data_IF_773354568547
#
_entry.id   IF_773354568547
#
_cell.length_a   1.000
_cell.length_b   1.000
_cell.length_c   1.000
_cell.angle_alpha   90.00
_cell.angle_beta   90.00
_cell.angle_gamma   90.00
#
_symmetry.space_group_name_H-M   'P 1'
#
loop_
_entity.id
_entity.type
_entity.pdbx_description
1 polymer ?
#
# COMPACT_ATOMS: atom_id res chain seq x y z
N UNK A 1 39.82 37.65 -69.78
CA UNK A 1 38.84 37.56 -69.95
C UNK A 1 38.16 36.45 -68.87
N UNK A 2 37.62 36.95 -67.79
CA UNK A 2 37.48 35.70 -67.08
C UNK A 2 35.64 35.56 -67.11
N UNK A 3 34.62 34.64 -67.42
CA UNK A 3 33.54 34.23 -67.30
C UNK A 3 32.73 33.41 -65.80
N UNK A 4 32.05 33.97 -65.52
CA UNK A 4 31.57 33.91 -63.84
C UNK A 4 30.94 33.09 -63.46
N UNK A 5 30.95 32.95 -61.91
CA UNK A 5 30.39 31.90 -61.06
C UNK A 5 28.93 31.40 -61.51
N UNK A 6 28.81 30.16 -60.82
CA UNK A 6 27.43 29.50 -60.98
C UNK A 6 27.48 29.03 -59.39
N UNK A 7 26.17 29.33 -58.69
CA UNK A 7 25.90 29.08 -57.27
C UNK A 7 24.62 27.55 -57.90
N UNK A 8 25.23 26.72 -57.06
CA UNK A 8 24.11 25.59 -56.98
C UNK A 8 23.39 25.54 -55.89
N UNK A 9 22.07 26.03 -55.88
CA UNK A 9 21.30 25.50 -54.74
C UNK A 9 20.88 24.35 -54.51
N UNK A 10 21.20 23.75 -53.32
CA UNK A 10 21.33 22.21 -52.40
C UNK A 10 19.95 22.45 -51.76
N UNK A 11 18.20 22.10 -52.10
CA UNK A 11 17.55 22.11 -50.96
C UNK A 11 17.43 20.57 -50.43
N UNK A 12 17.19 20.86 -48.68
CA UNK A 12 16.15 20.33 -48.16
C UNK A 12 16.21 18.49 -48.73
N UNK A 13 16.90 18.20 -47.19
CA UNK A 13 15.95 16.86 -47.00
C UNK A 13 16.67 16.69 -45.15
N UNK A 14 15.62 16.91 -43.58
CA UNK A 14 15.90 16.84 -42.56
C UNK A 14 15.06 15.57 -42.27
N UNK A 15 15.62 14.33 -42.32
CA UNK A 15 14.76 13.48 -41.71
C UNK A 15 15.20 12.57 -40.41
N UNK A 16 14.29 13.29 -39.66
CA UNK A 16 14.39 12.73 -37.97
C UNK A 16 13.56 11.78 -37.51
N UNK A 17 13.95 10.71 -37.51
CA UNK A 17 13.46 9.31 -37.60
C UNK A 17 13.40 9.24 -35.44
N UNK A 18 12.58 9.52 -34.80
CA UNK A 18 12.75 9.35 -33.45
C UNK A 18 11.52 8.28 -33.11
N UNK A 19 12.16 6.75 -33.57
CA UNK A 19 11.37 5.76 -32.92
C UNK A 19 11.45 5.57 -31.04
N UNK A 20 10.62 5.89 -30.89
CA UNK A 20 10.41 5.60 -29.21
C UNK A 20 9.90 4.27 -29.21
N UNK A 21 10.34 2.82 -28.79
CA UNK A 21 9.55 1.65 -28.84
C UNK A 21 8.95 1.44 -27.47
N UNK A 22 7.80 2.03 -27.54
CA UNK A 22 6.76 1.79 -26.39
C UNK A 22 6.59 0.14 -26.37
N UNK A 23 6.99 -0.62 -25.61
CA UNK A 23 7.03 -2.15 -25.49
C UNK A 23 5.44 -1.99 -24.90
N UNK A 24 4.47 -2.97 -25.06
CA UNK A 24 3.54 -3.27 -24.19
C UNK A 24 3.35 -3.05 -22.80
N UNK A 25 2.58 -1.84 -22.95
CA UNK A 25 2.03 -1.77 -20.80
C UNK A 25 1.51 -3.41 -21.01
N UNK A 26 1.71 -3.83 -20.11
CA UNK A 26 1.12 -5.41 -19.41
C UNK A 26 -0.16 -4.80 -18.95
N UNK A 27 -1.35 -4.43 -19.70
CA UNK A 27 -2.75 -4.03 -18.95
C UNK A 27 -2.80 -4.63 -17.41
N UNK A 28 -2.52 -4.71 -15.90
CA UNK A 28 -3.02 -5.55 -15.60
C UNK A 28 -3.96 -5.78 -15.16
N UNK A 29 -4.15 -6.86 -15.49
CA UNK A 29 -5.45 -7.78 -15.91
C UNK A 29 -6.56 -7.12 -14.71
N UNK A 30 -7.54 -6.69 -14.73
CA UNK A 30 -8.63 -6.12 -14.32
C UNK A 30 -9.24 -7.10 -13.39
N UNK A 31 -9.60 -8.41 -13.94
CA UNK A 31 -10.60 -9.70 -13.71
C UNK A 31 -10.31 -9.87 -11.68
N UNK A 32 -11.47 -9.44 -11.18
CA UNK A 32 -11.74 -9.61 -9.97
C UNK A 32 -12.53 -11.09 -9.14
N UNK A 33 -12.21 -11.95 -8.70
CA UNK A 33 -13.35 -12.39 -8.28
C UNK A 33 -13.75 -12.08 -7.39
N UNK A 34 -15.32 -12.97 -7.13
CA UNK A 34 -15.83 -12.97 -5.51
C UNK A 34 -14.80 -13.31 -4.46
N UNK A 35 -13.84 -14.31 -4.67
CA UNK A 35 -12.64 -14.87 -3.80
C UNK A 35 -11.80 -14.00 -3.52
N UNK A 36 -11.21 -13.12 -4.67
CA UNK A 36 -10.82 -11.44 -4.55
C UNK A 36 -11.09 -10.93 -3.68
N UNK A 37 -11.99 -10.41 -4.13
CA UNK A 37 -13.03 -9.56 -2.95
C UNK A 37 -12.86 -9.71 -1.61
N UNK A 38 -13.43 -11.46 -1.29
CA UNK A 38 -13.71 -11.17 -0.16
C UNK A 38 -12.19 -11.68 0.96
N UNK A 39 -11.55 -12.22 -0.21
CA UNK A 39 -9.97 -11.92 0.61
C UNK A 39 -9.42 -10.63 1.09
N UNK A 40 -9.29 -9.52 -0.10
CA UNK A 40 -8.66 -8.69 0.49
C UNK A 40 -9.52 -7.68 1.26
N UNK A 41 -10.99 -7.90 1.77
CA UNK A 41 -12.07 -7.30 2.37
C UNK A 41 -11.25 -7.72 3.81
N UNK A 42 -11.47 -9.31 3.54
CA UNK A 42 -10.81 -9.87 5.35
C UNK A 42 -9.61 -9.42 5.58
N UNK A 43 -8.60 -9.28 4.55
CA UNK A 43 -7.50 -9.23 5.11
C UNK A 43 -7.06 -7.93 5.31
N UNK A 44 -7.78 -6.74 5.00
CA UNK A 44 -7.93 -5.78 5.60
C UNK A 44 -8.25 -5.51 7.08
N UNK A 45 -9.45 -6.28 7.07
CA UNK A 45 -10.10 -6.31 8.74
C UNK A 45 -9.18 -7.03 9.86
N UNK A 46 -8.38 -8.14 9.17
CA UNK A 46 -7.70 -8.85 10.16
C UNK A 46 -6.57 -7.90 10.61
N UNK A 47 -5.84 -7.61 9.49
CA UNK A 47 -5.00 -6.79 9.62
C UNK A 47 -4.90 -5.52 10.76
N UNK A 48 -6.07 -4.37 10.79
CA UNK A 48 -6.68 -3.40 11.21
C UNK A 48 -7.14 -3.65 12.83
N UNK A 49 -6.99 -5.46 12.87
CA UNK A 49 -7.79 -5.51 14.48
C UNK A 49 -6.44 -6.29 15.01
N UNK A 50 -5.48 -7.10 14.47
CA UNK A 50 -4.41 -7.30 14.81
C UNK A 50 -3.74 -6.59 15.39
N UNK A 51 -3.14 -5.19 14.82
CA UNK A 51 -2.90 -3.66 14.86
C UNK A 51 -2.93 -3.97 16.48
N UNK A 52 -4.48 -3.49 16.63
CA UNK A 52 -5.02 -3.09 17.80
C UNK A 52 -5.27 -4.26 19.47
N UNK A 53 -5.07 -4.93 18.82
CA UNK A 53 -4.64 -6.20 19.49
C UNK A 53 -3.32 -6.60 20.01
N UNK A 54 -2.25 -6.01 19.28
CA UNK A 54 -0.97 -6.12 19.53
C UNK A 54 -0.89 -5.16 20.06
N UNK A 55 -1.34 -4.07 20.12
CA UNK A 55 -1.20 -2.66 21.34
C UNK A 55 -1.84 -3.04 22.41
N UNK A 56 -2.83 -3.86 22.38
CA UNK A 56 -3.30 -3.67 24.03
C UNK A 56 -2.56 -5.54 24.25
N UNK A 57 -2.47 -6.34 23.86
CA UNK A 57 -1.14 -7.04 23.98
C UNK A 57 0.07 -6.35 25.20
N UNK A 58 0.83 -5.62 24.47
CA UNK A 58 2.06 -4.72 24.88
C UNK A 58 1.03 -3.80 26.19
N UNK A 59 0.58 -3.45 26.25
CA UNK A 59 -0.13 -2.77 27.71
C UNK A 59 -0.84 -3.66 28.19
N UNK A 60 -1.42 -4.87 28.19
CA UNK A 60 -1.95 -5.25 29.22
C UNK A 60 -2.00 -6.85 29.49
N UNK A 61 -0.58 -7.22 28.62
CA UNK A 61 -0.22 -8.29 29.10
C UNK A 61 0.08 -8.72 30.49
N UNK A 62 0.13 -9.75 31.09
CA UNK A 62 1.15 -10.00 32.16
C UNK A 62 3.16 -10.48 32.23
N UNK A 63 3.11 -11.28 30.86
CA UNK A 63 4.22 -12.10 30.17
C UNK A 63 4.90 -10.94 29.84
N UNK A 64 6.14 -10.95 29.56
CA UNK A 64 7.24 -9.73 28.27
C UNK A 64 7.08 -10.83 26.97
N UNK A 65 7.03 -12.63 26.82
CA UNK A 65 6.59 -13.19 26.10
C UNK A 65 5.82 -12.18 25.36
N UNK A 66 4.33 -12.30 25.60
CA UNK A 66 3.28 -12.03 24.75
C UNK A 66 3.42 -10.36 24.56
N UNK A 67 4.03 -9.34 25.03
CA UNK A 67 4.55 -8.14 25.31
C UNK A 67 5.09 -7.82 23.58
N UNK A 68 6.16 -8.18 23.98
CA UNK A 68 6.66 -8.79 22.67
C UNK A 68 6.25 -9.14 21.23
N UNK A 69 5.40 -10.58 21.39
CA UNK A 69 4.68 -10.90 19.97
C UNK A 69 3.61 -9.83 19.41
N UNK A 70 2.75 -8.98 20.42
CA UNK A 70 1.88 -7.66 20.49
C UNK A 70 2.77 -6.93 19.61
N UNK A 71 4.45 -6.63 19.88
CA UNK A 71 4.87 -5.54 19.40
C UNK A 71 5.42 -6.08 17.81
N UNK A 72 5.67 -7.23 17.61
CA UNK A 72 5.60 -8.09 16.29
C UNK A 72 4.29 -7.87 15.52
N UNK A 73 3.52 -8.40 16.03
CA UNK A 73 2.33 -7.88 15.44
C UNK A 73 1.75 -7.10 15.08
N UNK A 74 1.97 -5.64 15.96
CA UNK A 74 1.86 -4.16 15.53
C UNK A 74 2.24 -3.99 13.87
N UNK A 75 3.85 -4.02 14.18
CA UNK A 75 5.03 -3.70 13.47
C UNK A 75 4.46 -4.59 11.96
N UNK A 76 4.54 -5.99 11.82
CA UNK A 76 4.49 -6.77 10.69
C UNK A 76 3.08 -6.38 10.01
N UNK A 77 1.85 -6.15 10.68
CA UNK A 77 0.42 -6.09 10.61
C UNK A 77 0.15 -4.61 9.87
N UNK A 78 1.34 -3.82 10.12
CA UNK A 78 1.23 -2.50 9.54
C UNK A 78 1.76 -1.99 7.97
N UNK A 79 3.08 -2.91 7.99
CA UNK A 79 3.11 -3.42 6.78
C UNK A 79 2.16 -4.22 5.80
N UNK A 80 1.59 -5.28 6.18
CA UNK A 80 0.42 -6.06 5.72
C UNK A 80 -0.23 -5.19 4.87
N UNK A 81 -1.03 -4.11 6.00
CA UNK A 81 -1.95 -3.46 5.77
C UNK A 81 -1.72 -2.49 4.91
N UNK A 82 -0.82 -1.56 4.54
CA UNK A 82 -0.14 -0.76 3.66
C UNK A 82 0.01 -1.53 2.95
N UNK A 83 0.51 -2.70 2.66
CA UNK A 83 0.28 -3.60 0.99
C UNK A 83 -1.19 -4.08 0.53
N UNK A 84 -2.10 -4.53 1.13
CA UNK A 84 -3.32 -4.21 0.95
C UNK A 84 -4.28 -3.33 0.04
N UNK A 85 -4.46 -2.27 0.79
CA UNK A 85 -4.63 -1.02 0.15
C UNK A 85 -4.54 -0.90 -1.37
N UNK A 86 -2.95 -0.86 -1.41
CA UNK A 86 -3.08 -0.52 -3.11
C UNK A 86 -3.85 -1.79 -4.16
N UNK A 87 -3.75 -2.96 -3.52
CA UNK A 87 -4.31 -4.38 -3.99
C UNK A 87 -5.50 -4.00 -4.42
N UNK A 88 -6.68 -3.23 -3.50
CA UNK A 88 -7.59 -3.04 -3.27
C UNK A 88 -8.30 -2.23 -4.28
N UNK A 89 -7.59 -1.18 -4.04
CA UNK A 89 -7.42 0.02 -4.56
C UNK A 89 -7.57 -0.14 -6.51
N UNK A 90 -6.72 -0.95 -7.06
CA UNK A 90 -6.65 -1.20 -8.75
C UNK A 90 -7.75 -2.33 -9.12
N UNK A 91 -7.95 -3.22 -7.95
CA UNK A 91 -8.94 -4.14 -8.09
C UNK A 91 -10.36 -3.33 -8.02
N UNK A 92 -10.42 -2.01 -7.96
CA UNK A 92 -11.92 -1.32 -7.14
C UNK A 92 -12.39 -2.64 -5.86
N UNK A 93 -11.73 -2.96 -4.83
CA UNK A 93 -12.62 -3.67 -3.99
C UNK A 93 -13.07 -2.50 -2.94
N UNK A 94 -14.13 -1.92 -2.51
CA UNK A 94 -14.09 -1.22 -1.93
C UNK A 94 -14.08 -2.03 0.33
N UNK A 95 -12.55 -1.12 0.50
CA UNK A 95 -12.28 -1.90 1.86
C UNK A 95 -13.52 -1.05 3.15
N UNK A 96 -12.94 -1.82 4.58
CA UNK A 96 -13.56 -1.31 5.72
C UNK A 96 -13.26 0.02 5.85
N UNK A 97 -14.07 0.62 6.32
CA UNK A 97 -13.45 2.08 6.70
C UNK A 97 -12.75 1.99 8.44
N UNK A 98 -11.55 1.99 8.28
CA UNK A 98 -10.23 1.93 9.35
C UNK A 98 -10.75 2.10 10.92
N UNK A 99 -11.50 3.27 10.98
CA UNK A 99 -11.95 3.92 12.14
C UNK A 99 -13.30 2.97 12.63
N UNK A 100 -14.11 2.30 12.00
CA UNK A 100 -15.07 1.41 12.40
C UNK A 100 -14.30 0.14 12.77
N UNK A 101 -13.04 -0.29 12.06
CA UNK A 101 -12.82 -1.78 12.22
C UNK A 101 -11.82 -1.47 13.70
N UNK A 102 -11.55 -0.66 13.91
CA UNK A 102 -10.15 -0.46 14.98
C UNK A 102 -11.09 -0.16 16.83
N UNK A 103 -12.56 0.69 16.14
CA UNK A 103 -13.21 0.98 16.83
C UNK A 103 -14.21 -0.55 17.81
N UNK A 104 -14.53 -1.75 16.74
CA UNK A 104 -15.03 -2.48 17.18
C UNK A 104 -14.00 -3.60 17.60
N UNK A 105 -12.65 -3.28 16.74
CA UNK A 105 -11.67 -4.08 17.67
C UNK A 105 -10.76 -4.36 19.46
N UNK A 106 -11.05 -2.48 19.45
CA UNK A 106 -10.88 -1.81 20.94
C UNK A 106 -11.92 -2.28 22.01
N UNK A 107 -13.78 -2.46 21.66
CA UNK A 107 -14.44 -2.96 21.94
C UNK A 107 -13.95 -4.81 22.45
N UNK A 108 -14.00 -5.09 21.47
CA UNK A 108 -13.57 -6.69 21.54
C UNK A 108 -12.06 -6.77 22.60
N UNK A 109 -11.37 -6.36 22.59
CA UNK A 109 -10.04 -6.56 23.47
C UNK A 109 -10.29 -6.13 24.46
N UNK A 110 -11.28 -4.78 24.63
CA UNK A 110 -11.27 -4.43 26.15
C UNK A 110 -12.13 -5.44 26.96
N UNK A 111 -12.91 -5.81 26.20
CA UNK A 111 -13.57 -7.14 26.38
C UNK A 111 -13.37 -8.50 26.97
N UNK A 112 -12.35 -8.90 26.54
CA UNK A 112 -11.70 -10.36 26.13
C UNK A 112 -11.44 -10.75 27.47
N UNK A 113 -10.88 -10.08 28.36
CA UNK A 113 -10.74 -10.11 29.96
C UNK A 113 -10.00 -9.01 30.45
N UNK A 114 -10.06 -9.62 32.22
CA UNK A 114 -9.47 -8.12 32.78
C UNK A 114 -7.82 -8.11 32.68
N UNK A 115 -7.66 -7.19 32.15
CA UNK A 115 -5.87 -6.38 31.83
C UNK A 115 -5.41 -7.11 33.06
N UNK A 116 -4.05 -7.17 32.81
CA UNK A 116 -3.36 -7.75 33.33
C UNK A 116 -3.52 -8.87 34.48
N UNK A 117 -3.96 -10.06 34.00
CA UNK A 117 -4.31 -11.28 34.24
C UNK A 117 -3.84 -12.44 33.64
N UNK A 118 -3.84 -13.16 34.01
CA UNK A 118 -2.96 -14.56 33.31
C UNK A 118 -4.51 -14.95 32.64
N UNK A 119 -5.94 -14.88 32.83
CA UNK A 119 -6.83 -15.22 32.43
C UNK A 119 -7.26 -14.26 30.61
N UNK A 120 -6.28 -13.08 30.72
CA UNK A 120 -6.10 -12.08 29.70
C UNK A 120 -5.34 -12.56 28.98
N UNK A 121 -4.43 -13.22 29.26
CA UNK A 121 -2.58 -13.79 28.38
C UNK A 121 -3.84 -14.88 27.91
N UNK A 122 -4.56 -15.84 28.85
CA UNK A 122 -4.77 -17.15 28.10
C UNK A 122 -5.82 -16.30 26.75
N UNK A 123 -6.48 -16.17 27.07
CA UNK A 123 -7.67 -15.77 26.19
C UNK A 123 -7.21 -14.66 25.08
N UNK A 124 -6.14 -14.01 25.06
CA UNK A 124 -5.32 -13.16 24.05
C UNK A 124 -4.60 -14.56 23.06
N UNK A 125 -3.74 -15.47 23.75
CA UNK A 125 -2.93 -15.74 23.29
C UNK A 125 -3.51 -17.37 22.46
N UNK A 126 -5.17 -17.63 22.82
CA UNK A 126 -5.94 -18.49 21.89
C UNK A 126 -6.96 -17.62 20.91
N UNK A 127 -6.95 -16.31 20.88
CA UNK A 127 -7.76 -15.62 19.95
C UNK A 127 -6.51 -15.94 18.91
N UNK A 128 -5.34 -15.18 19.30
CA UNK A 128 -4.13 -15.37 18.13
C UNK A 128 -4.20 -16.38 17.66
N UNK A 129 -3.86 -17.59 17.88
CA UNK A 129 -4.01 -19.06 17.49
C UNK A 129 -5.06 -19.14 16.65
N UNK A 130 -6.30 -19.20 16.73
CA UNK A 130 -7.32 -19.45 16.31
C UNK A 130 -7.16 -18.48 14.93
N UNK A 131 -7.01 -17.13 14.93
CA UNK A 131 -7.29 -16.16 13.89
C UNK A 131 -6.13 -16.22 12.79
N UNK A 132 -4.94 -16.63 13.63
CA UNK A 132 -3.77 -16.74 12.24
C UNK A 132 -4.02 -18.18 11.55
N UNK A 133 -4.10 -19.30 12.10
CA UNK A 133 -5.18 -20.44 11.56
C UNK A 133 -6.05 -20.37 10.18
N UNK A 134 -7.03 -19.26 10.59
CA UNK A 134 -8.00 -18.83 9.83
C UNK A 134 -7.30 -17.91 8.63
N UNK A 135 -6.68 -17.13 8.85
CA UNK A 135 -6.27 -16.43 8.10
C UNK A 135 -4.99 -16.90 7.06
N UNK A 136 -4.12 -17.89 7.31
CA UNK A 136 -3.47 -18.96 6.95
C UNK A 136 -4.40 -19.74 5.97
N UNK A 137 -5.65 -20.43 5.93
CA UNK A 137 -6.63 -21.17 5.69
C UNK A 137 -6.74 -20.19 4.05
N UNK A 138 -7.27 -18.87 4.53
CA UNK A 138 -7.93 -18.12 3.40
C UNK A 138 -6.49 -17.38 2.93
N UNK A 139 -5.54 -17.01 3.34
CA UNK A 139 -4.40 -17.01 2.42
C UNK A 139 -3.80 -18.08 1.13
N UNK A 140 -3.98 -18.98 1.80
CA UNK A 140 -3.47 -20.40 0.88
C UNK A 140 -4.80 -20.67 -0.22
N UNK A 141 -5.91 -20.56 -0.13
CA UNK A 141 -7.19 -20.55 -0.88
C UNK A 141 -7.00 -19.60 -2.09
N UNK A 142 -6.69 -18.02 -1.18
CA UNK A 142 -5.96 -17.41 -2.80
C UNK A 142 -5.06 -17.48 -3.73
N UNK A 143 -3.64 -17.79 -2.90
CA UNK A 143 -2.66 -18.16 -4.06
C UNK A 143 -2.97 -19.77 -5.10
N UNK A 144 -3.83 -20.38 -4.46
CA UNK A 144 -4.55 -21.43 -4.98
C UNK A 144 -5.58 -21.27 -5.96
N UNK A 145 -6.49 -20.37 -5.80
CA UNK A 145 -7.74 -20.57 -6.35
C UNK A 145 -7.95 -18.79 -7.05
N UNK A 146 -7.26 -17.65 -6.21
CA UNK A 146 -7.90 -16.33 -6.59
C UNK A 146 -7.30 -16.31 -8.31
N UNK A 147 -7.84 -15.43 -8.84
CA UNK A 147 -7.47 -14.87 -10.50
C UNK A 147 -7.16 -13.59 -10.30
N UNK A 148 -7.16 -12.44 -9.15
CA UNK A 148 -6.59 -11.20 -9.56
C UNK A 148 -5.16 -11.58 -9.13
N UNK A 149 -4.35 -11.25 -10.24
CA UNK A 149 -2.86 -11.61 -10.05
C UNK A 149 -2.02 -10.62 -8.99
N UNK A 150 -2.71 -9.55 -8.33
CA UNK A 150 -2.44 -8.40 -7.27
C UNK A 150 -2.54 -9.19 -6.13
N UNK A 151 -3.96 -9.69 -6.10
CA UNK A 151 -4.27 -10.40 -4.85
C UNK A 151 -3.82 -11.49 -4.31
N UNK A 152 -2.94 -12.47 -5.23
CA UNK A 152 -2.59 -13.48 -5.21
C UNK A 152 -0.89 -12.96 -4.91
N UNK A 153 -0.17 -12.40 -5.19
CA UNK A 153 0.74 -11.68 -5.01
C UNK A 153 1.38 -11.51 -3.53
N UNK A 154 -0.20 -10.63 -3.24
CA UNK A 154 -0.36 -9.95 -1.90
C UNK A 154 -0.36 -11.27 -0.82
N UNK A 155 -0.97 -12.46 -1.29
CA UNK A 155 -1.22 -13.13 -0.50
C UNK A 155 -0.04 -14.29 -0.70
N UNK A 156 1.01 -14.22 -1.31
CA UNK A 156 2.11 -14.86 -1.01
C UNK A 156 3.13 -14.38 -0.27
N UNK A 157 3.13 -12.40 -0.08
CA UNK A 157 3.82 -11.92 1.04
C UNK A 157 2.78 -11.83 1.96
N UNK A 158 2.32 -12.40 2.26
CA UNK A 158 1.72 -12.37 3.69
C UNK A 158 1.47 -13.84 4.35
N UNK A 159 1.35 -14.51 3.58
CA UNK A 159 1.61 -15.96 4.14
C UNK A 159 2.66 -16.89 4.97
N UNK A 160 4.27 -16.02 4.53
CA UNK A 160 5.44 -16.38 5.72
C UNK A 160 5.41 -15.74 6.58
N UNK A 161 4.77 -14.34 6.88
CA UNK A 161 4.69 -13.50 7.66
C UNK A 161 3.75 -14.28 9.04
N UNK A 162 2.35 -14.69 8.38
CA UNK A 162 1.30 -15.08 9.76
C UNK A 162 1.87 -16.59 9.74
N UNK A 163 2.00 -17.13 8.89
CA UNK A 163 2.85 -18.85 9.24
C UNK A 163 3.94 -18.19 10.27
N UNK A 164 4.82 -17.28 10.48
CA UNK A 164 5.90 -16.63 11.25
C UNK A 164 5.04 -16.19 12.89
N UNK A 165 3.97 -15.88 12.75
CA UNK A 165 3.08 -15.29 13.77
C UNK A 165 2.49 -16.89 14.76
N UNK A 166 1.27 -17.33 13.63
CA UNK A 166 1.06 -18.24 14.09
C UNK A 166 1.96 -19.64 14.90
N UNK A 167 3.07 -19.81 14.39
CA UNK A 167 4.65 -20.54 15.58
C UNK A 167 4.83 -19.70 17.00
N UNK A 168 4.62 -18.37 16.68
CA UNK A 168 4.88 -17.46 18.29
C UNK A 168 3.99 -17.86 18.96
N UNK A 169 2.62 -18.09 19.05
CA UNK A 169 1.42 -18.33 19.54
C UNK A 169 0.95 -19.59 19.14
N UNK A 170 2.01 -20.47 18.38
CA UNK A 170 0.94 -22.45 18.76
C UNK A 170 0.74 -22.97 19.88
N UNK A 171 -0.99 -23.09 19.82
CA UNK A 171 -1.41 -24.48 20.76
C UNK A 171 -1.57 -23.12 21.86
N UNK A 172 -2.18 -21.87 21.56
CA UNK A 172 -2.64 -21.13 22.64
C UNK A 172 -1.00 -20.56 23.47
N UNK A 173 -0.03 -20.78 23.10
CA UNK A 173 1.20 -20.88 23.97
C UNK A 173 1.54 -19.72 23.46
N UNK A 174 2.64 -19.02 24.41
CA UNK A 174 3.44 -17.83 23.84
C UNK A 174 5.01 -18.70 23.66
N UNK A 175 5.84 -18.82 22.23
CA UNK A 175 7.04 -19.07 22.07
C UNK A 175 8.16 -18.21 21.65
N UNK A 176 7.57 -16.89 21.67
CA UNK A 176 8.46 -15.87 21.74
C UNK A 176 8.49 -15.35 20.12
N UNK A 177 9.63 -14.30 19.87
CA UNK A 177 10.28 -14.62 18.23
C UNK A 177 10.88 -15.97 17.76
N UNK A 178 10.01 -16.70 17.10
CA UNK A 178 10.92 -17.53 16.55
C UNK A 178 11.96 -17.50 15.04
N UNK A 179 13.04 -16.85 15.50
CA UNK A 179 13.55 -16.51 14.58
C UNK A 179 13.83 -15.26 13.88
N UNK A 180 14.72 -14.41 13.69
CA UNK A 180 14.50 -13.39 12.55
C UNK A 180 14.81 -13.72 11.20
N UNK A 181 13.50 -13.70 10.32
CA UNK A 181 13.43 -13.41 9.39
C UNK A 181 12.62 -11.79 8.98
N UNK A 182 13.64 -11.30 8.97
CA UNK A 182 12.91 -9.50 9.09
C UNK A 182 12.26 -9.59 7.25
N UNK A 183 10.98 -9.32 7.25
CA UNK A 183 10.13 -8.96 6.48
C UNK A 183 10.75 -8.16 5.28
N UNK A 184 11.39 -8.26 4.22
CA UNK A 184 11.49 -7.65 3.10
C UNK A 184 10.64 -6.05 3.04
N UNK A 185 11.32 -4.63 3.38
CA UNK A 185 10.46 -4.15 3.05
C UNK A 185 10.54 -3.56 1.35
N UNK A 186 8.78 -3.89 0.84
CA UNK A 186 8.89 -3.51 -0.25
C UNK A 186 9.57 -3.53 -1.29
N UNK A 187 9.17 -5.08 -2.03
CA UNK A 187 8.98 -5.31 -3.11
C UNK A 187 7.74 -5.09 -4.31
N UNK A 188 6.72 -4.33 -3.49
CA UNK A 188 6.17 -4.10 -4.35
C UNK A 188 5.90 -2.81 -4.63
N UNK A 189 6.68 -1.86 -4.17
CA UNK A 189 7.30 -0.51 -4.32
C UNK A 189 8.36 -0.42 -5.75
N UNK A 190 8.45 -1.32 -6.17
CA UNK A 190 9.44 -1.40 -7.06
C UNK A 190 8.99 -2.10 -8.40
N UNK A 191 7.57 -2.92 -8.28
CA UNK A 191 7.14 -3.16 -9.16
C UNK A 191 6.41 -1.35 -9.89
N UNK A 192 5.87 -0.81 -8.42
CA UNK A 192 5.36 0.60 -9.26
C UNK A 192 6.43 1.50 -9.87
N UNK A 193 7.90 1.74 -9.33
CA UNK A 193 8.99 2.31 -9.67
C UNK A 193 9.51 1.87 -11.03
N UNK A 194 9.33 0.25 -11.25
CA UNK A 194 9.47 -0.04 -12.68
C UNK A 194 8.21 0.81 -13.71
N UNK A 195 7.26 0.83 -13.23
CA UNK A 195 6.18 1.38 -13.77
C UNK A 195 6.15 2.73 -14.30
N UNK A 196 7.24 3.43 -13.62
CA UNK A 196 7.21 5.01 -13.59
C UNK A 196 8.93 5.18 -14.25
N UNK A 197 8.86 4.72 -15.60
CA UNK A 197 10.06 4.82 -16.00
C UNK A 197 10.80 6.54 -15.85
N UNK A 198 12.12 6.87 -15.33
CA UNK A 198 12.37 8.62 -15.61
C UNK A 198 13.51 8.09 -14.05
N UNK A 199 14.42 7.71 -13.65
CA UNK A 199 15.52 8.37 -12.85
C UNK A 199 16.32 8.84 -13.98
N UNK A 200 16.23 10.12 -13.29
CA UNK A 200 17.46 11.15 -13.80
C UNK A 200 18.37 11.72 -12.91
N UNK A 201 19.68 11.26 -13.05
CA UNK A 201 20.39 11.14 -12.07
C UNK A 201 21.11 12.79 -11.75
N UNK A 202 21.30 12.51 -10.44
CA UNK A 202 21.76 13.89 -9.90
C UNK A 202 23.10 14.00 -9.95
N UNK A 203 23.71 14.54 -10.97
CA UNK A 203 25.19 15.20 -11.11
C UNK A 203 24.83 17.03 -10.93
N UNK A 204 25.90 17.49 -9.78
CA UNK A 204 25.62 18.96 -9.76
C UNK A 204 26.09 19.44 -10.53
N UNK A 205 25.82 21.10 -11.02
CA UNK A 205 26.86 21.91 -11.58
C UNK A 205 25.51 23.18 -11.29
N UNK A 206 25.74 24.55 -10.31
CA UNK A 206 26.44 25.38 -10.92
C UNK A 206 25.73 26.52 -11.38
N UNK A 207 25.51 27.71 -10.42
CA UNK A 207 25.01 28.99 -11.05
C UNK A 207 25.31 29.27 -11.98
N UNK A 208 24.37 29.97 -13.05
CA UNK A 208 24.77 31.47 -13.40
C UNK A 208 23.56 31.76 -13.98
N UNK A 209 23.06 33.42 -14.28
CA UNK A 209 22.22 34.46 -14.31
C UNK A 209 22.21 34.36 -15.99
N UNK A 210 20.97 35.05 -16.39
CA UNK A 210 21.06 36.02 -17.32
C UNK A 210 20.11 35.47 -18.73
N UNK A 211 19.33 36.45 -18.84
CA UNK A 211 18.39 36.37 -19.89
C UNK A 211 16.54 36.68 -20.09
N UNK A 212 16.62 38.16 -20.50
CA UNK A 212 15.35 38.38 -20.93
C UNK A 212 14.39 38.15 -21.90
N UNK A 213 12.98 38.55 -21.54
CA UNK A 213 12.00 39.12 -22.86
C UNK A 213 12.26 38.21 -24.00
N UNK A 214 10.55 37.96 -24.24
CA UNK A 214 9.38 38.89 -25.12
C UNK A 214 7.92 38.55 -24.72
N UNK A 215 7.18 39.94 -24.84
CA UNK A 215 5.83 39.24 -25.09
C UNK A 215 5.20 39.31 -25.92
N UNK A 216 4.03 38.87 -26.10
CA UNK A 216 2.73 39.32 -26.94
C UNK A 216 1.26 39.03 -26.62
N UNK A 217 0.37 39.71 -26.40
CA UNK A 217 -0.49 40.28 -25.40
C UNK A 217 -2.07 39.53 -26.20
N UNK A 218 -2.91 39.59 -25.59
CA UNK A 218 -4.04 40.51 -25.39
C UNK A 218 -5.39 39.04 -25.59
N UNK A 219 -6.58 39.39 -24.75
CA UNK A 219 -7.29 40.48 -23.94
C UNK A 219 -8.26 39.61 -23.03
N UNK A 220 -8.35 39.33 -21.94
CA UNK A 220 -8.73 41.08 -21.08
C UNK A 220 -10.71 40.57 -20.91
N UNK A 221 -11.32 40.68 -19.94
CA UNK A 221 -12.71 41.05 -19.74
C UNK A 221 -13.62 40.28 -19.00
N UNK A 222 -14.20 39.83 -17.80
CA UNK A 222 -14.08 41.08 -16.61
C UNK A 222 -15.30 40.93 -15.47
N UNK A 223 -14.85 40.80 -14.21
CA UNK A 223 -15.69 41.28 -13.17
C UNK A 223 -17.29 40.97 -12.76
N UNK A 224 -17.48 40.58 -11.40
CA UNK A 224 -17.41 40.39 -10.50
C UNK A 224 -18.47 40.21 -9.84
N UNK A 225 -17.97 39.91 -8.30
CA UNK A 225 -18.92 39.27 -7.35
C UNK A 225 -20.17 40.17 -7.21
N UNK A 226 -21.16 39.46 -6.64
CA UNK A 226 -21.87 39.83 -5.64
C UNK A 226 -22.65 38.91 -4.47
N UNK A 227 -22.34 38.93 -3.50
CA UNK A 227 -22.44 38.38 -2.13
C UNK A 227 -23.97 38.88 -1.59
N UNK A 228 -25.11 38.17 -1.69
CA UNK A 228 -26.16 38.62 -0.46
C UNK A 228 -26.64 37.06 0.27
N UNK A 229 -25.76 36.92 1.62
CA UNK A 229 -26.76 36.11 2.72
C UNK A 229 -28.16 37.21 2.93
N UNK A 230 -29.21 36.56 2.95
CA UNK A 230 -30.38 36.35 3.54
C UNK A 230 -30.87 35.84 4.58
N UNK A 231 -30.96 35.37 6.04
CA UNK A 231 -31.80 34.60 6.79
C UNK A 231 -32.82 35.08 6.93
N UNK A 232 -33.93 34.60 7.24
CA UNK A 232 -34.81 34.55 8.66
C UNK A 232 -35.84 34.25 8.24
N UNK A 233 -36.49 32.76 9.07
CA UNK A 233 -37.37 32.82 9.93
C UNK A 233 -38.75 32.12 9.40
N UNK A 234 -39.94 30.98 9.04
CA UNK A 234 -40.05 30.80 10.85
C UNK A 234 -39.92 29.70 11.19
#
# INVERSE_FOLDING_TARGET
>A
MGRPTRFASVAMTVLAVAGGAAGPAVAAETDVSKGDTTFAQTMNMVNLTEIVAGEYAQSSATTECIKQVGAVLVHDHRQLEAEVRPVAYAARIPLAKADKVEATAQKAMASLAKAHTAAYDKAWLNMMFAGHKQALSLIDKEIKQGINTQAKQYAQIARPVIYKHLRMVYGGKCHGQVGTNKIPAGESGKAAEAASGGSVPATGMALSAGGAVLASAGTAAGIVLLRRRRAYSR
#
